data_IF_291703657072
#
_entry.id   IF_291703657072
#
_cell.length_a   1.000
_cell.length_b   1.000
_cell.length_c   1.000
_cell.angle_alpha   90.00
_cell.angle_beta   90.00
_cell.angle_gamma   90.00
#
_symmetry.space_group_name_H-M   'P 1'
#
loop_
_entity.id
_entity.type
_entity.pdbx_description
1 polymer ?
#
# COMPACT_ATOMS: atom_id res chain seq x y z
N UNK A 1 -20.12 -2.23 9.62
CA UNK A 1 -18.64 -2.12 10.34
C UNK A 1 -17.39 -2.41 8.52
N UNK A 2 -17.90 -3.85 8.21
CA UNK A 2 -17.28 -3.94 6.82
C UNK A 2 -17.86 -2.96 6.15
N UNK A 3 -19.11 -2.73 5.67
CA UNK A 3 -19.26 -1.41 5.01
C UNK A 3 -17.79 0.10 4.65
N UNK A 4 -17.71 0.05 6.38
CA UNK A 4 -17.27 1.05 6.45
C UNK A 4 -15.78 1.02 6.04
N UNK A 5 -15.19 0.01 6.22
CA UNK A 5 -13.91 -0.53 6.36
C UNK A 5 -13.73 -0.53 4.39
N UNK A 6 -14.67 -0.81 3.81
CA UNK A 6 -14.86 -0.98 2.58
C UNK A 6 -14.70 0.00 1.66
N UNK A 7 -15.76 1.32 2.05
CA UNK A 7 -15.38 2.52 1.66
C UNK A 7 -14.30 3.23 1.98
N UNK A 8 -13.12 2.70 3.11
CA UNK A 8 -12.00 3.76 3.34
C UNK A 8 -11.05 3.42 2.26
N UNK A 9 -11.30 2.08 1.80
CA UNK A 9 -10.16 1.04 0.95
C UNK A 9 -10.15 2.18 -0.29
N UNK A 10 -11.69 2.12 -0.90
CA UNK A 10 -12.04 2.46 -2.32
C UNK A 10 -11.58 3.80 -2.29
N UNK A 11 -11.85 4.83 -1.54
CA UNK A 11 -11.73 6.35 -1.12
C UNK A 11 -9.75 6.10 -1.37
N UNK A 12 -9.17 5.29 -0.48
CA UNK A 12 -7.59 5.36 -1.02
C UNK A 12 -7.40 5.04 -2.58
N UNK A 13 -8.32 4.40 -3.12
CA UNK A 13 -8.16 3.79 -4.39
C UNK A 13 -8.37 4.80 -5.68
N UNK A 14 -9.13 5.86 -5.19
CA UNK A 14 -9.79 6.95 -6.30
C UNK A 14 -8.88 7.05 -6.92
N UNK A 15 -9.53 8.51 -8.12
CA UNK A 15 -8.17 9.12 -8.80
C UNK A 15 -8.98 10.57 -8.69
N UNK A 16 -9.65 10.72 -6.98
CA UNK A 16 -9.61 12.24 -6.53
C UNK A 16 -8.53 12.48 -5.89
N UNK A 17 -8.75 14.01 -5.50
CA UNK A 17 -7.78 14.50 -4.91
C UNK A 17 -7.36 13.99 -3.51
N UNK A 18 -6.08 14.26 -2.98
CA UNK A 18 -5.32 13.65 -1.74
C UNK A 18 -5.81 12.16 -1.29
N UNK A 19 -5.94 11.18 -2.03
CA UNK A 19 -6.01 9.42 -1.73
C UNK A 19 -4.34 9.10 -1.72
N UNK A 20 -3.78 8.63 -1.44
CA UNK A 20 -2.77 7.49 -1.03
C UNK A 20 -2.03 7.41 -2.35
N UNK A 21 -3.03 6.87 -3.15
CA UNK A 21 -3.17 7.00 -4.88
C UNK A 21 -1.90 7.80 -5.61
N UNK A 22 -2.90 9.21 -5.30
CA UNK A 22 -2.19 10.06 -6.17
C UNK A 22 -0.54 10.68 -4.76
N UNK A 23 -0.52 10.76 -4.17
CA UNK A 23 0.50 10.87 -3.05
C UNK A 23 1.47 10.15 -3.43
N UNK A 24 1.43 8.83 -3.77
CA UNK A 24 2.24 8.12 -3.94
C UNK A 24 2.93 8.32 -5.85
N UNK A 25 1.76 7.79 -6.60
CA UNK A 25 2.08 7.83 -7.73
C UNK A 25 2.64 9.42 -8.89
N UNK A 26 1.37 10.56 -8.42
CA UNK A 26 1.90 11.88 -8.53
C UNK A 26 2.81 12.65 -7.99
N UNK A 27 2.41 12.57 -6.72
CA UNK A 27 3.83 13.61 -5.59
C UNK A 27 4.92 12.88 -5.45
N UNK A 28 5.18 11.30 -5.53
CA UNK A 28 6.17 10.92 -5.45
C UNK A 28 6.48 10.68 -3.76
N UNK A 29 5.13 10.58 -2.95
CA UNK A 29 5.61 10.85 -1.63
C UNK A 29 4.75 9.30 -1.27
N UNK A 30 5.74 8.77 -0.13
CA UNK A 30 5.11 7.79 0.90
C UNK A 30 5.03 7.98 2.00
N UNK A 31 3.42 8.02 1.97
CA UNK A 31 2.60 8.70 2.99
C UNK A 31 2.27 7.44 3.92
N UNK A 32 3.43 7.36 4.77
CA UNK A 32 3.54 5.98 5.76
C UNK A 32 2.34 5.82 6.53
N UNK A 33 1.56 6.71 7.19
CA UNK A 33 0.57 6.75 7.89
C UNK A 33 -0.50 6.19 7.21
N UNK A 34 -0.90 6.74 6.00
CA UNK A 34 -2.17 6.32 5.23
C UNK A 34 -1.88 5.12 4.95
N UNK A 35 -0.36 4.32 5.03
CA UNK A 35 0.00 2.69 4.45
C UNK A 35 -0.32 2.28 5.36
N UNK A 36 -0.07 2.65 6.80
CA UNK A 36 0.01 1.78 7.86
C UNK A 36 -1.89 1.34 8.34
N UNK A 37 -2.42 2.66 8.46
CA UNK A 37 -4.02 2.88 8.09
C UNK A 37 -4.50 1.94 7.54
N UNK A 38 -4.25 2.06 5.73
CA UNK A 38 -4.86 1.10 4.58
C UNK A 38 -4.48 -0.24 5.24
N UNK A 39 -3.21 -0.40 6.01
CA UNK A 39 -3.10 -2.38 6.36
C UNK A 39 -3.94 -2.69 7.34
N UNK A 40 -3.79 -1.58 8.06
CA UNK A 40 -5.21 -2.49 9.46
C UNK A 40 -6.41 -2.43 8.87
N UNK A 41 -7.18 -1.28 8.40
CA UNK A 41 -8.40 -1.42 7.13
C UNK A 41 -8.11 -3.35 6.57
N UNK A 42 -7.00 -3.21 5.87
CA UNK A 42 -7.81 -4.74 5.29
C UNK A 42 -7.24 -5.74 5.86
N UNK A 43 -5.96 -5.58 7.11
CA UNK A 43 -6.14 -7.06 8.17
C UNK A 43 -7.63 -7.11 8.94
N UNK A 44 -8.26 -6.09 8.95
CA UNK A 44 -9.75 -6.50 10.25
C UNK A 44 -10.60 -6.90 8.68
N UNK A 45 -10.93 -6.42 7.56
CA UNK A 45 -11.45 -6.56 6.73
C UNK A 45 -11.62 -8.35 6.24
N UNK A 46 -10.22 -8.85 6.07
CA UNK A 46 -9.68 -10.14 6.21
C UNK A 46 -10.42 -11.04 7.34
N UNK A 47 -10.36 -10.71 8.31
CA UNK A 47 -11.09 -11.40 9.76
C UNK A 47 -12.53 -11.16 9.28
N UNK A 48 -12.65 -10.05 8.95
CA UNK A 48 -14.29 -10.59 8.67
C UNK A 48 -14.67 -11.43 7.50
N UNK A 49 -14.39 -11.10 6.24
CA UNK A 49 -15.11 -11.99 5.03
C UNK A 49 -14.70 -13.27 5.49
N UNK A 50 -13.67 -13.45 6.30
CA UNK A 50 -13.69 -14.88 6.56
C UNK A 50 -14.55 -15.50 7.69
N UNK A 51 -15.76 -14.77 7.90
CA UNK A 51 -16.81 -15.06 8.05
C UNK A 51 -17.55 -14.63 7.12
N UNK A 52 -18.31 -13.73 6.63
CA UNK A 52 -19.36 -13.09 5.63
C UNK A 52 -18.63 -12.01 4.92
N UNK A 53 -18.23 -12.87 3.31
CA UNK A 53 -17.60 -11.76 2.05
C UNK A 53 -19.40 -11.38 2.18
N UNK A 54 -19.23 -9.78 1.78
CA UNK A 54 -20.16 -8.59 1.21
C UNK A 54 -20.04 -9.03 -0.06
N UNK A 55 -21.41 -8.10 -0.94
CA UNK A 55 -21.69 -8.12 -2.44
C UNK A 55 -20.11 -7.38 -3.35
N UNK A 56 -19.38 -6.38 -2.43
CA UNK A 56 -18.65 -5.91 -2.89
C UNK A 56 -17.20 -6.27 -2.85
N UNK A 57 -17.09 -7.86 -2.81
CA UNK A 57 -16.01 -8.61 -2.01
C UNK A 57 -14.56 -8.25 -2.95
N UNK A 58 -15.40 -8.68 -4.18
CA UNK A 58 -14.11 -8.69 -5.45
C UNK A 58 -13.62 -7.47 -5.89
N UNK A 59 -14.65 -6.33 -5.74
CA UNK A 59 -13.71 -5.01 -6.30
C UNK A 59 -12.78 -4.46 -4.93
N UNK A 60 -12.99 -5.23 -3.80
CA UNK A 60 -12.52 -4.90 -2.59
C UNK A 60 -11.18 -5.38 -2.52
N UNK A 61 -10.99 -6.57 -3.23
CA UNK A 61 -9.72 -7.68 -3.21
C UNK A 61 -9.74 -6.98 -4.56
N UNK A 62 -9.54 -6.95 -5.32
CA UNK A 62 -9.02 -5.83 -6.50
C UNK A 62 -8.21 -4.71 -6.51
N UNK A 63 -8.83 -3.67 -5.73
CA UNK A 63 -8.46 -2.60 -4.89
C UNK A 63 -6.90 -2.80 -4.17
N UNK A 64 -7.36 -3.17 -2.69
CA UNK A 64 -6.43 -3.86 -1.89
C UNK A 64 -4.77 -4.58 -2.98
N UNK A 65 -4.82 -5.33 -4.38
CA UNK A 65 -4.05 -6.05 -4.74
C UNK A 65 -3.45 -4.74 -5.90
N UNK A 66 -4.39 -4.17 -5.91
CA UNK A 66 -3.93 -3.01 -7.04
C UNK A 66 -2.92 -2.08 -6.26
N UNK A 67 -3.45 -1.17 -4.59
CA UNK A 67 -2.48 -0.96 -3.79
C UNK A 67 -0.61 -1.01 -3.62
N UNK A 68 -1.30 -2.56 -3.43
CA UNK A 68 -0.04 -3.01 -2.97
C UNK A 68 1.30 -3.43 -4.14
N UNK A 69 0.59 -3.65 -5.43
CA UNK A 69 1.11 -3.60 -6.33
C UNK A 69 1.75 -2.24 -6.34
N UNK A 70 1.36 -1.29 -6.75
CA UNK A 70 1.96 -0.04 -6.90
C UNK A 70 3.12 0.05 -5.84
N UNK A 71 2.90 -0.03 -4.29
CA UNK A 71 3.16 0.59 -3.52
C UNK A 71 4.64 -0.31 -3.64
N UNK A 72 4.29 -1.83 -3.84
CA UNK A 72 5.51 -2.59 -4.85
C UNK A 72 6.71 -1.79 -5.44
N UNK A 73 6.15 -1.17 -6.53
CA UNK A 73 6.43 -1.20 -7.76
C UNK A 73 7.06 0.21 -7.53
N UNK A 74 6.84 1.40 -7.15
CA UNK A 74 7.55 2.73 -6.57
C UNK A 74 8.62 2.60 -5.48
N UNK A 75 8.49 1.01 -4.33
CA UNK A 75 9.35 0.53 -3.92
C UNK A 75 10.64 0.30 -4.55
N UNK A 76 10.31 -0.17 -4.99
CA UNK A 76 11.36 -1.15 -6.01
C UNK A 76 12.30 -0.27 -7.46
N UNK A 77 11.49 0.55 -8.17
CA UNK A 77 11.80 1.22 -9.38
C UNK A 77 12.56 2.63 -8.37
N UNK A 78 12.15 3.27 -7.26
CA UNK A 78 12.31 4.86 -6.98
C UNK A 78 13.50 5.24 -5.71
N UNK A 79 14.52 4.45 -5.73
CA UNK A 79 14.97 4.50 -4.46
C UNK A 79 16.36 4.82 -4.77
N UNK A 80 16.51 4.84 -6.00
CA UNK A 80 18.12 5.65 -6.70
C UNK A 80 18.00 6.70 -6.94
N UNK A 81 19.22 8.01 -6.01
CA UNK A 81 18.89 9.48 -6.08
C UNK A 81 18.65 10.33 -7.60
N UNK A 82 19.17 9.02 -8.97
CA UNK A 82 19.07 9.73 -10.33
C UNK A 82 18.05 9.25 -10.88
N UNK A 83 16.77 8.47 -10.27
CA UNK A 83 15.70 8.19 -10.62
C UNK A 83 14.84 9.31 -11.05
N UNK A 84 14.27 9.32 -12.30
CA UNK A 84 13.22 10.42 -12.21
C UNK A 84 11.84 10.59 -11.92
N UNK A 85 11.80 9.44 -11.08
CA UNK A 85 10.49 9.31 -10.27
C UNK A 85 10.92 8.71 -9.11
N UNK A 86 11.94 9.31 -8.32
CA UNK A 86 12.52 9.61 -6.56
C UNK A 86 11.07 9.53 -5.48
N UNK A 87 11.47 9.24 -4.65
CA UNK A 87 10.23 9.38 -3.58
C UNK A 87 10.75 10.23 -2.44
N UNK A 88 9.86 11.51 -2.53
CA UNK A 88 10.72 12.82 -2.04
C UNK A 88 11.06 12.68 -0.84
N UNK A 89 10.33 11.80 0.36
CA UNK A 89 10.02 12.37 1.59
C UNK A 89 11.00 11.27 1.97
N UNK A 90 12.14 10.78 1.18
CA UNK A 90 13.37 10.06 1.61
C UNK A 90 14.56 10.56 1.48
N UNK A 91 14.17 11.80 0.94
CA UNK A 91 15.87 12.30 0.69
C UNK A 91 16.68 12.70 1.55
N UNK A 92 16.08 12.75 2.84
CA UNK A 92 17.57 12.65 3.71
C UNK A 92 17.83 11.35 4.82
N UNK A 93 17.46 10.73 3.68
CA UNK A 93 17.67 8.84 4.17
C UNK A 93 18.64 8.57 3.23
N UNK A 94 18.78 9.02 2.44
CA UNK A 94 19.60 9.22 0.66
C UNK A 94 21.20 9.42 1.31
N UNK A 95 21.08 10.47 2.05
CA UNK A 95 22.41 10.96 2.41
C UNK A 95 23.04 10.12 3.21
N UNK A 96 22.74 9.04 3.49
CA UNK A 96 23.36 7.84 4.42
C UNK A 96 23.61 7.08 3.43
N UNK A 97 25.27 6.25 3.17
CA UNK A 97 26.01 5.82 2.21
C UNK A 97 25.41 3.96 2.07
N UNK A 98 24.55 3.88 2.87
CA UNK A 98 23.62 2.34 2.49
C UNK A 98 22.42 2.69 3.12
N UNK A 99 21.27 2.52 2.09
CA UNK A 99 20.22 2.46 2.32
C UNK A 99 19.32 0.77 2.23
N UNK A 100 20.45 0.13 1.37
CA UNK A 100 20.07 -1.35 1.51
C UNK A 100 19.31 -2.24 2.83
N UNK A 101 19.67 -1.62 3.85
CA UNK A 101 19.44 -2.42 5.06
C UNK A 101 17.78 -1.90 5.53
N UNK A 102 17.63 -0.58 5.43
CA UNK A 102 16.24 -0.15 5.59
C UNK A 102 15.29 -0.09 4.45
N UNK A 103 15.79 -0.39 3.30
CA UNK A 103 14.89 -0.85 1.78
C UNK A 103 14.29 -2.39 2.30
N UNK A 104 15.42 -2.95 2.66
CA UNK A 104 14.84 -4.65 2.56
C UNK A 104 14.27 -4.75 3.85
N UNK A 105 14.14 -4.11 5.00
CA UNK A 105 13.60 -3.61 5.82
C UNK A 105 12.10 -4.09 5.32
N UNK A 106 11.96 -2.51 4.61
CA UNK A 106 11.09 -2.15 4.60
C UNK A 106 9.68 -2.82 3.24
N UNK A 107 10.75 -3.42 2.72
CA UNK A 107 10.44 -4.41 1.41
C UNK A 107 10.07 -5.85 1.68
N UNK A 108 10.67 -5.93 2.59
CA UNK A 108 10.41 -7.45 3.17
C UNK A 108 9.21 -7.38 4.14
N UNK A 109 8.74 -6.41 5.01
CA UNK A 109 7.49 -6.35 5.57
C UNK A 109 6.72 -6.10 4.37
N UNK A 110 6.55 -5.40 3.38
CA UNK A 110 5.67 -4.95 2.55
C UNK A 110 4.98 -6.39 2.11
N UNK A 111 6.50 -7.02 1.41
CA UNK A 111 6.18 -8.19 0.87
C UNK A 111 5.17 -9.24 1.65
N UNK A 112 5.44 -9.10 2.72
CA UNK A 112 5.38 -10.28 3.99
C UNK A 112 3.86 -10.33 3.86
N UNK A 113 3.35 -8.78 4.65
CA UNK A 113 2.08 -8.37 4.46
C UNK A 113 1.09 -8.77 3.39
N UNK A 114 1.59 -8.36 2.31
CA UNK A 114 0.65 -8.18 0.90
C UNK A 114 0.99 -9.90 0.71
N UNK A 115 1.64 -10.69 0.73
CA UNK A 115 1.40 -12.35 0.86
C UNK A 115 0.15 -12.73 1.59
N UNK A 116 0.32 -12.33 2.86
CA UNK A 116 -0.71 -12.82 3.79
C UNK A 116 -1.83 -12.09 3.34
N UNK A 117 -2.23 -10.73 3.01
CA UNK A 117 -3.33 -10.16 2.28
C UNK A 117 -3.61 -11.25 1.29
N UNK A 118 -3.54 -11.22 -0.11
CA UNK A 118 -3.51 -11.91 -1.14
C UNK A 118 -3.83 -13.74 -0.87
N UNK A 119 -3.31 -14.36 0.13
CA UNK A 119 -3.37 -15.60 -0.10
C UNK A 119 -4.73 -15.94 1.24
N UNK A 120 -5.08 -14.80 1.51
CA UNK A 120 -6.53 -15.05 2.60
C UNK A 120 -7.73 -14.32 2.27
N UNK A 121 -7.05 -13.55 1.15
CA UNK A 121 -8.54 -12.93 0.64
C UNK A 121 -9.29 -13.72 -0.64
N UNK A 122 -8.14 -14.15 -1.57
CA UNK A 122 -8.70 -14.74 -2.55
C UNK A 122 -9.27 -16.02 -2.40
N UNK A 123 -9.43 -16.79 -1.62
CA UNK A 123 -9.90 -18.18 -1.40
C UNK A 123 -11.33 -18.26 -1.05
#
# INVERSE_FOLDING_TARGET
>A
MIKTLESKIIAEYQVDTDTFMIELHHHKFFNKTKFLELLDCCEKLIELYRIQKSKNYVEIAHSIIFLMQWVLLENVYHLSHDDLSHIKNYDSLLEEVDMSGVYNSFLNYSIDRIRIISTDIIV
#
